data_IF_370778782708
#
_entry.id   IF_370778782708
#
_cell.length_a   1.000
_cell.length_b   1.000
_cell.length_c   1.000
_cell.angle_alpha   90.00
_cell.angle_beta   90.00
_cell.angle_gamma   90.00
#
_symmetry.space_group_name_H-M   'P 1'
#
loop_
_entity.id
_entity.type
_entity.pdbx_description
1 polymer ?
#
# COMPACT_ATOMS: atom_id res chain seq x y z
N UNK A 1 7.06 -4.17 -1.88
CA UNK A 1 7.06 -4.83 -1.21
C UNK A 1 7.86 -2.86 -0.22
N UNK A 2 7.29 -2.18 1.18
CA UNK A 2 7.80 -1.20 1.56
C UNK A 2 8.55 -1.14 3.14
N UNK A 3 9.44 -0.69 3.15
CA UNK A 3 10.33 -0.98 4.24
C UNK A 3 10.36 0.80 5.25
N UNK A 4 9.73 0.74 6.48
CA UNK A 4 10.14 2.13 7.49
C UNK A 4 10.57 1.98 8.51
N UNK A 5 11.50 3.33 9.32
CA UNK A 5 11.43 3.12 10.34
C UNK A 5 10.29 3.48 11.52
N UNK A 6 9.56 2.72 12.36
CA UNK A 6 9.40 3.20 13.85
C UNK A 6 10.11 3.59 15.01
N UNK A 7 9.88 5.17 14.75
CA UNK A 7 11.04 5.74 16.01
C UNK A 7 9.98 5.93 17.25
N UNK A 8 8.78 5.21 17.28
CA UNK A 8 8.21 5.75 18.79
C UNK A 8 8.65 3.77 19.60
N UNK A 9 8.40 3.00 18.51
CA UNK A 9 8.77 1.40 19.10
C UNK A 9 9.86 1.12 18.92
N UNK A 10 10.83 1.91 18.05
CA UNK A 10 12.08 1.69 17.91
C UNK A 10 12.70 0.22 16.84
N UNK A 11 11.69 0.44 15.74
CA UNK A 11 11.44 -1.15 15.08
C UNK A 11 11.81 -0.40 13.36
N UNK A 12 11.83 -1.12 12.77
CA UNK A 12 11.74 -1.49 11.02
C UNK A 12 10.79 -2.69 10.83
N UNK A 13 10.12 -1.54 10.13
CA UNK A 13 9.12 -2.02 9.89
C UNK A 13 9.20 -3.07 8.18
N UNK A 14 8.72 -4.14 7.69
CA UNK A 14 8.45 -3.95 6.58
C UNK A 14 7.16 -4.80 6.20
N UNK A 15 6.57 -3.84 5.18
CA UNK A 15 5.02 -4.17 4.39
C UNK A 15 5.59 -4.96 3.35
N UNK A 16 4.98 -6.37 3.53
CA UNK A 16 5.35 -7.22 2.57
C UNK A 16 4.02 -7.73 1.73
N UNK A 17 3.93 -7.82 0.17
CA UNK A 17 3.02 -7.96 -0.32
C UNK A 17 2.74 -10.08 0.03
N UNK A 18 1.28 -10.22 0.26
CA UNK A 18 0.84 -11.61 -0.10
C UNK A 18 -0.21 -11.76 -0.68
N UNK A 19 -0.19 -13.34 -1.19
CA UNK A 19 -1.79 -12.84 -1.69
C UNK A 19 -2.55 -14.29 -0.87
N UNK A 20 -3.37 -14.26 -0.79
CA UNK A 20 -4.44 -15.11 -0.21
C UNK A 20 -5.58 -15.42 -0.91
N UNK A 21 -6.47 -16.97 -0.34
CA UNK A 21 -7.70 -16.78 -1.50
C UNK A 21 -8.54 -16.36 -1.31
N UNK A 22 -8.93 -15.83 -0.30
CA UNK A 22 -10.35 -15.14 -0.35
C UNK A 22 -10.13 -13.52 -0.39
N UNK A 23 -9.33 -12.87 0.17
CA UNK A 23 -8.89 -11.36 -0.24
C UNK A 23 -7.57 -11.01 -1.59
N UNK A 24 -7.05 -11.86 -1.95
CA UNK A 24 -6.11 -11.74 -3.06
C UNK A 24 -5.17 -11.09 -2.50
N UNK A 25 -4.81 -10.01 -3.18
CA UNK A 25 -3.55 -9.02 -2.61
C UNK A 25 -3.75 -8.10 -1.41
N UNK A 26 -2.99 -8.89 -0.41
CA UNK A 26 -2.76 -7.95 0.96
C UNK A 26 -1.39 -8.04 1.45
N UNK A 27 -1.53 -7.33 2.58
CA UNK A 27 -0.21 -7.45 3.25
C UNK A 27 -0.01 -8.38 4.69
N UNK A 28 1.29 -8.42 4.48
CA UNK A 28 2.23 -9.26 6.16
C UNK A 28 2.91 -8.18 6.47
N UNK A 29 2.72 -8.02 7.49
CA UNK A 29 3.95 -7.68 8.82
C UNK A 29 4.85 -8.22 9.03
N UNK A 30 6.03 -7.75 8.98
CA UNK A 30 7.60 -7.95 9.68
C UNK A 30 8.04 -6.96 10.55
N UNK A 31 8.65 -6.92 11.10
CA UNK A 31 9.37 -6.39 12.43
C UNK A 31 10.96 -6.77 13.28
N UNK A 32 11.66 -5.59 13.40
CA UNK A 32 12.67 -6.36 14.13
C UNK A 32 13.19 -4.85 14.11
N UNK A 33 13.99 -5.06 15.34
CA UNK A 33 15.05 -3.89 15.61
C UNK A 33 16.62 -3.63 14.87
N UNK A 34 16.97 -4.70 14.31
CA UNK A 34 18.07 -4.73 13.61
C UNK A 34 17.60 -4.72 12.35
N UNK A 35 17.99 -3.83 11.68
CA UNK A 35 17.94 -4.34 10.42
C UNK A 35 18.27 -5.04 9.30
N UNK A 36 19.67 -5.34 9.72
CA UNK A 36 19.91 -6.67 8.75
C UNK A 36 19.42 -7.89 8.82
N UNK A 37 19.03 -7.71 10.50
CA UNK A 37 18.00 -9.16 10.97
C UNK A 37 16.83 -9.05 9.93
N UNK A 38 16.13 -7.77 10.21
CA UNK A 38 14.68 -7.93 9.17
C UNK A 38 15.08 -7.95 8.28
N UNK A 39 16.32 -7.73 6.93
CA UNK A 39 16.50 -8.58 5.65
C UNK A 39 16.59 -9.88 5.49
N UNK A 40 17.50 -10.19 6.85
CA UNK A 40 17.92 -12.12 6.66
C UNK A 40 16.39 -12.26 6.68
N UNK A 41 15.67 -12.54 7.50
CA UNK A 41 13.96 -13.00 8.22
C UNK A 41 13.18 -12.84 6.70
N UNK A 42 13.60 -11.59 6.20
CA UNK A 42 12.94 -11.22 4.37
C UNK A 42 13.39 -12.25 3.31
N UNK A 43 14.44 -12.39 3.66
CA UNK A 43 14.90 -13.58 2.46
C UNK A 43 14.42 -15.10 3.13
N UNK A 44 14.52 -15.22 3.80
CA UNK A 44 14.06 -16.82 4.54
C UNK A 44 12.57 -17.27 4.49
N UNK A 45 11.85 -15.99 4.34
CA UNK A 45 10.62 -16.21 4.00
C UNK A 45 10.17 -16.06 2.58
N UNK A 46 10.38 -15.51 1.65
CA UNK A 46 10.37 -15.41 0.13
C UNK A 46 11.19 -17.31 0.04
N UNK A 47 12.12 -17.88 0.45
CA UNK A 47 12.56 -18.95 0.17
C UNK A 47 11.32 -20.12 0.64
N UNK A 48 10.46 -20.06 2.14
CA UNK A 48 10.37 -20.86 2.52
C UNK A 48 8.98 -20.97 2.80
N UNK A 49 7.87 -19.60 2.41
CA UNK A 49 6.84 -19.09 2.72
C UNK A 49 5.92 -19.18 3.99
N UNK A 50 6.33 -19.43 4.75
CA UNK A 50 5.79 -20.03 6.20
C UNK A 50 7.26 -19.38 7.73
N UNK A 51 6.77 -18.41 8.08
CA UNK A 51 7.67 -18.23 8.96
C UNK A 51 6.96 -17.49 10.49
N UNK A 52 7.30 -18.18 11.39
CA UNK A 52 6.74 -18.21 12.41
C UNK A 52 6.82 -16.27 13.22
N UNK A 53 7.56 -15.37 12.19
CA UNK A 53 8.16 -13.72 12.31
C UNK A 53 6.92 -13.26 11.65
N UNK A 54 6.19 -13.85 10.44
CA UNK A 54 5.12 -13.13 9.85
C UNK A 54 3.97 -13.26 10.55
N UNK A 55 3.14 -12.01 10.57
CA UNK A 55 1.88 -11.69 10.50
C UNK A 55 1.01 -10.90 8.99
N UNK A 56 -0.03 -11.93 9.22
CA UNK A 56 -0.71 -11.21 8.52
C UNK A 56 -1.58 -10.11 9.07
N UNK A 57 -1.56 -8.83 8.35
CA UNK A 57 -1.65 -7.35 8.92
C UNK A 57 -2.97 -6.88 8.05
N UNK A 58 -3.32 -6.56 6.88
CA UNK A 58 -4.88 -6.14 6.37
C UNK A 58 -4.38 -6.39 4.90
N UNK A 59 -5.96 -6.74 4.64
CA UNK A 59 -6.59 -5.90 3.45
C UNK A 59 -7.15 -5.12 3.28
N UNK A 60 -8.12 -4.94 1.82
CA UNK A 60 -8.85 -3.63 1.42
C UNK A 60 -10.35 -3.92 2.38
N UNK A 61 -10.76 -2.79 2.59
CA UNK A 61 -11.83 -2.78 3.70
C UNK A 61 -13.04 -2.96 2.51
N UNK A 62 -14.27 -3.38 2.61
CA UNK A 62 -15.31 -3.68 2.23
C UNK A 62 -16.08 -1.99 1.56
N UNK A 63 -15.62 -0.92 2.01
CA UNK A 63 -16.22 0.23 1.28
C UNK A 63 -15.28 1.19 0.94
N UNK A 64 -13.83 0.11 0.93
CA UNK A 64 -12.38 0.89 0.12
C UNK A 64 -13.07 0.85 -1.70
N UNK A 65 -12.57 2.11 -2.41
CA UNK A 65 -13.37 2.48 -3.18
C UNK A 65 -13.61 0.91 -4.35
N UNK A 66 -14.19 1.37 -5.28
CA UNK A 66 -14.71 -0.17 -6.56
C UNK A 66 -14.33 0.27 -7.58
N UNK A 67 -13.93 -0.13 -8.90
CA UNK A 67 -13.78 0.22 -10.20
C UNK A 67 -15.71 0.89 -10.30
N UNK A 68 -15.45 2.18 -11.06
CA UNK A 68 -16.65 2.54 -11.76
C UNK A 68 -17.53 1.85 -12.73
N UNK A 69 -16.75 0.97 -13.99
CA UNK A 69 -17.45 0.26 -14.88
C UNK A 69 -17.48 -1.40 -14.27
N UNK A 70 -16.30 -1.63 -13.12
CA UNK A 70 -16.72 -2.92 -12.86
C UNK A 70 -16.74 -3.39 -11.09
N UNK A 71 -18.08 -2.79 -10.70
CA UNK A 71 -18.83 -2.40 -9.27
C UNK A 71 -18.20 -3.85 -8.54
N UNK A 72 -18.66 -4.89 -9.49
CA UNK A 72 -18.51 -6.33 -8.68
C UNK A 72 -16.73 -6.65 -8.29
N UNK A 73 -16.56 -6.15 -8.58
CA UNK A 73 -14.51 -6.36 -8.32
C UNK A 73 -14.36 -5.84 -6.64
N UNK A 74 -13.73 -6.96 -6.24
CA UNK A 74 -13.22 -6.72 -4.70
C UNK A 74 -12.29 -5.80 -5.17
N UNK A 75 -12.28 -4.49 -4.18
CA UNK A 75 -11.07 -4.19 -3.99
C UNK A 75 -9.81 -4.74 -3.12
N UNK A 76 -8.78 -4.49 -3.62
CA UNK A 76 -7.31 -5.22 -2.82
C UNK A 76 -6.04 -4.04 -2.66
N UNK A 77 -4.86 -4.62 -1.80
CA UNK A 77 -4.36 -3.68 -1.30
C UNK A 77 -3.06 -4.00 -2.18
N UNK A 78 -2.78 -3.22 -2.94
CA UNK A 78 -1.51 -3.15 -4.24
C UNK A 78 -0.63 -3.16 -3.56
N UNK A 79 -0.05 -1.82 -2.91
CA UNK A 79 1.20 -1.08 -1.94
C UNK A 79 0.73 -0.87 -0.97
N UNK A 80 1.80 -0.40 -0.10
CA UNK A 80 1.58 0.27 1.52
C UNK A 80 3.10 0.60 2.19
N UNK A 81 2.75 2.03 1.32
CA UNK A 81 4.34 2.93 2.19
C UNK A 81 3.75 3.77 3.64
N UNK A 82 5.25 3.86 4.30
CA UNK A 82 4.04 4.64 6.02
C UNK A 82 5.24 5.23 6.05
N UNK A 83 5.28 5.97 7.09
CA UNK A 83 6.39 7.13 7.08
C UNK A 83 5.94 8.10 8.80
N UNK A 84 6.73 7.79 9.43
CA UNK A 84 6.40 8.61 10.45
C UNK A 84 6.77 9.92 10.58
N UNK A 85 5.05 10.84 11.17
CA UNK A 85 5.25 12.24 11.07
C UNK A 85 4.32 12.70 12.35
N UNK A 86 5.49 13.86 12.78
CA UNK A 86 5.03 13.94 14.67
C UNK A 86 4.03 13.33 15.16
N UNK A 87 3.68 13.09 15.51
CA UNK A 87 3.22 11.89 16.48
C UNK A 87 2.31 10.66 16.18
N UNK A 88 2.52 10.49 14.64
CA UNK A 88 1.70 9.45 13.86
C UNK A 88 2.84 8.98 13.35
N UNK A 89 2.18 7.71 12.48
CA UNK A 89 2.99 7.11 11.25
C UNK A 89 1.60 7.19 10.55
N UNK A 90 1.91 8.03 9.50
CA UNK A 90 1.60 8.13 8.06
C UNK A 90 1.07 6.97 7.28
N UNK A 91 0.32 6.37 6.22
CA UNK A 91 0.44 5.17 5.71
C UNK A 91 -0.50 5.72 4.15
N UNK A 92 0.01 5.22 3.46
CA UNK A 92 0.08 5.48 2.25
C UNK A 92 -0.80 3.87 1.34
N UNK A 93 -2.07 4.03 1.03
CA UNK A 93 -2.60 2.58 0.37
C UNK A 93 -2.93 2.61 -0.48
N UNK A 94 -2.03 1.67 -1.50
CA UNK A 94 -2.60 1.95 -3.02
C UNK A 94 -3.65 0.67 -3.02
N UNK A 95 -4.63 1.05 -3.13
CA UNK A 95 -5.89 0.33 -3.46
C UNK A 95 -6.28 -0.10 -5.22
N UNK A 96 -6.12 -1.55 -5.78
CA UNK A 96 -6.12 -1.65 -6.74
C UNK A 96 -7.96 -2.11 -6.93
N UNK A 97 -8.54 -1.77 -7.92
CA UNK A 97 -9.51 -1.83 -8.21
C UNK A 97 -10.12 -2.58 -9.13
N UNK A 98 -9.33 -3.01 -10.37
CA UNK A 98 -9.38 -4.14 -11.34
C UNK A 98 -9.12 -3.07 -12.86
N UNK A 99 -10.00 -3.40 -13.57
CA UNK A 99 -9.46 -4.98 -14.03
C UNK A 99 -8.27 -5.58 -13.64
N UNK A 100 -8.39 -6.93 -14.35
CA UNK A 100 -6.76 -7.84 -14.47
C UNK A 100 -6.43 -7.58 -15.74
N UNK A 101 -4.96 -7.76 -15.90
CA UNK A 101 -4.11 -6.93 -17.22
C UNK A 101 -4.88 -7.71 -18.02
N UNK A 102 -5.65 -9.34 -18.58
CA UNK A 102 -5.36 -9.62 -19.79
C UNK A 102 -7.33 -9.12 -20.18
N UNK A 103 -7.81 -8.74 -19.25
CA UNK A 103 -9.30 -7.79 -19.60
C UNK A 103 -8.98 -6.22 -20.14
N UNK A 104 -7.68 -6.21 -18.81
CA UNK A 104 -7.45 -4.77 -19.41
C UNK A 104 -7.01 -4.67 -21.23
N UNK A 105 -6.10 -5.50 -21.28
CA UNK A 105 -5.53 -5.87 -22.85
C UNK A 105 -6.77 -5.62 -23.71
N UNK A 106 -7.55 -6.62 -23.82
CA UNK A 106 -8.81 -7.11 -24.25
C UNK A 106 -9.85 -6.13 -24.57
N UNK A 107 -10.00 -5.25 -23.76
CA UNK A 107 -10.88 -3.92 -23.77
C UNK A 107 -10.11 -2.58 -24.53
N UNK A 108 -8.87 -2.71 -23.79
CA UNK A 108 -7.97 -1.62 -24.11
C UNK A 108 -8.03 -0.65 -23.13
N UNK A 109 -8.44 -1.01 -21.99
CA UNK A 109 -8.68 0.00 -20.91
C UNK A 109 -7.35 -0.32 -19.75
N UNK A 110 -7.50 0.64 -18.89
CA UNK A 110 -6.21 0.93 -18.19
C UNK A 110 -6.34 0.04 -16.62
N UNK A 111 -6.09 -0.63 -15.76
CA UNK A 111 -5.98 -0.74 -14.54
C UNK A 111 -5.97 0.32 -13.45
N UNK A 112 -7.28 0.34 -12.77
CA UNK A 112 -7.59 1.57 -11.57
C UNK A 112 -6.84 1.29 -10.53
N UNK A 113 -5.80 1.47 -9.78
CA UNK A 113 -5.43 2.14 -8.99
C UNK A 113 -5.18 3.74 -8.45
N UNK A 114 -5.68 3.77 -6.68
CA UNK A 114 -5.47 5.27 -6.54
C UNK A 114 -4.97 4.91 -4.71
N UNK A 115 -4.30 6.09 -4.51
CA UNK A 115 -3.82 6.13 -3.34
C UNK A 115 -4.82 6.62 -2.28
N UNK A 116 -4.97 6.17 -1.41
CA UNK A 116 -5.73 6.34 0.52
C UNK A 116 -4.84 6.90 1.41
N UNK A 117 -5.10 7.60 2.04
CA UNK A 117 -4.26 7.84 3.34
C UNK A 117 -4.89 7.61 4.36
N UNK A 118 -3.98 7.04 5.48
CA UNK A 118 -4.62 6.45 6.85
C UNK A 118 -3.52 6.88 7.53
N UNK A 119 -3.57 6.96 9.12
CA UNK A 119 -2.64 6.68 10.22
C UNK A 119 -2.29 6.07 11.03
N UNK A 120 -1.72 5.44 11.96
CA UNK A 120 -1.89 5.01 12.91
C UNK A 120 -0.60 5.00 14.31
N UNK A 121 -1.30 5.36 15.43
CA UNK A 121 -0.33 5.40 16.53
C UNK A 121 0.66 4.27 17.41
N UNK A 122 0.39 2.99 16.67
CA UNK A 122 1.24 2.29 16.88
C UNK A 122 1.88 1.30 15.35
N UNK A 123 1.54 1.72 14.25
CA UNK A 123 2.68 1.53 13.01
C UNK A 123 1.61 -0.01 13.02
N UNK A 124 0.62 -0.37 13.46
CA UNK A 124 0.28 -2.03 13.22
C UNK A 124 -1.15 -1.56 12.66
N UNK A 125 -2.09 -1.03 13.79
CA UNK A 125 -3.86 -0.43 13.57
C UNK A 125 -3.35 0.53 12.71
N UNK A 126 -4.38 0.62 11.87
CA UNK A 126 -4.74 1.79 10.74
C UNK A 126 -6.15 2.26 11.12
N UNK A 127 -6.10 3.71 11.42
CA UNK A 127 -6.81 4.37 10.95
C UNK A 127 -7.50 4.57 9.38
N UNK A 128 -8.28 4.23 8.62
CA UNK A 128 -8.87 4.34 7.00
C UNK A 128 -10.28 4.90 7.49
N UNK A 129 -10.78 5.87 7.77
CA UNK A 129 -12.15 6.30 7.82
C UNK A 129 -12.53 6.86 6.83
N UNK A 130 -11.35 7.60 6.15
CA UNK A 130 -11.17 8.77 4.79
C UNK A 130 -11.15 7.84 3.83
N UNK A 131 -12.30 7.46 2.92
CA UNK A 131 -11.97 6.15 2.16
C UNK A 131 -11.81 7.51 0.26
N UNK A 132 -11.92 8.60 0.46
CA UNK A 132 -11.26 9.49 -0.68
C UNK A 132 -10.08 9.43 -0.89
N UNK A 133 -9.51 9.25 -2.21
CA UNK A 133 -8.28 9.00 -2.74
C UNK A 133 -7.62 10.43 -2.20
N UNK A 134 -6.59 9.98 -1.87
CA UNK A 134 -5.22 11.25 -1.37
C UNK A 134 -4.80 11.10 -2.94
N UNK A 135 -4.90 10.00 -3.89
CA UNK A 135 -3.96 10.70 -4.87
C UNK A 135 -4.87 9.89 -6.00
N UNK A 136 -5.89 10.66 -6.58
CA UNK A 136 -6.71 10.02 -7.66
C UNK A 136 -6.27 10.06 -8.47
N UNK A 137 -6.93 9.07 -9.29
CA UNK A 137 -6.73 8.61 -11.17
C UNK A 137 -7.27 10.17 -11.71
N UNK A 138 -6.97 10.22 -12.77
CA UNK A 138 -7.71 11.13 -13.84
C UNK A 138 -8.58 10.03 -15.19
N UNK A 139 -9.89 10.95 -15.45
CA UNK A 139 -9.93 9.99 -16.63
C UNK A 139 -10.00 10.44 -17.71
N UNK A 140 -9.54 11.85 -17.75
CA UNK A 140 -8.71 12.41 -18.74
C UNK A 140 -7.50 11.24 -19.21
N UNK A 141 -7.55 10.95 -20.81
CA UNK A 141 -6.74 10.06 -20.62
C UNK A 141 -5.08 10.52 -21.22
N UNK A 142 -5.17 11.84 -21.64
CA UNK A 142 -4.24 12.54 -21.26
C UNK A 142 -3.00 12.93 -19.99
N UNK A 143 -3.92 12.78 -19.10
CA UNK A 143 -3.10 13.31 -17.92
C UNK A 143 -2.14 12.50 -17.46
N UNK A 144 -1.13 12.99 -17.03
CA UNK A 144 0.10 12.35 -16.31
C UNK A 144 -0.72 10.84 -15.32
N UNK A 145 -1.62 10.98 -14.49
CA UNK A 145 -2.53 9.74 -13.47
C UNK A 145 -3.55 9.24 -14.11
N UNK A 146 -3.60 8.90 -15.72
CA UNK A 146 -4.86 8.81 -15.85
C UNK A 146 -5.00 6.98 -15.39
N UNK A 147 -6.19 6.97 -15.50
CA UNK A 147 -6.60 5.53 -14.43
C UNK A 147 -5.35 5.20 -13.90
N UNK A 148 -4.46 5.21 -13.73
CA UNK A 148 -3.17 4.56 -12.45
C UNK A 148 -2.54 5.44 -11.41
N UNK A 149 -2.37 5.11 -9.85
CA UNK A 149 -1.63 6.11 -9.98
C UNK A 149 -0.69 4.46 -8.48
N UNK A 150 0.19 4.35 -8.89
CA UNK A 150 0.77 2.82 -8.13
C UNK A 150 1.01 3.36 -6.66
N UNK A 151 1.94 4.36 -6.68
CA UNK A 151 2.76 4.33 -5.14
C UNK A 151 2.89 5.60 -5.12
N UNK A 152 3.36 6.21 -3.70
CA UNK A 152 4.32 7.51 -3.29
C UNK A 152 5.41 7.05 -3.33
N UNK A 153 6.09 6.31 -4.21
CA UNK A 153 7.34 6.06 -4.11
C UNK A 153 8.41 5.88 -3.09
N UNK A 154 7.59 5.41 -2.02
CA UNK A 154 8.41 5.10 -0.43
C UNK A 154 7.92 6.86 0.14
N UNK A 155 8.67 7.43 1.26
CA UNK A 155 8.57 8.15 2.33
C UNK A 155 8.75 9.76 1.46
N UNK A 156 7.30 10.25 1.69
CA UNK A 156 7.64 11.60 1.53
C UNK A 156 9.05 12.45 1.75
N UNK A 157 9.37 13.64 1.54
CA UNK A 157 10.61 14.16 1.82
C UNK A 157 9.73 15.56 2.48
N UNK A 158 10.18 15.86 3.35
CA UNK A 158 9.87 16.99 4.58
C UNK A 158 11.28 18.10 4.28
N UNK A 159 10.26 18.99 3.37
CA UNK A 159 11.48 20.20 3.31
C UNK A 159 10.73 21.87 3.79
N UNK A 160 11.31 22.29 4.70
CA UNK A 160 10.28 23.21 4.98
C UNK A 160 8.81 23.08 6.04
N UNK A 161 7.63 23.73 5.76
CA UNK A 161 6.72 23.41 6.11
C UNK A 161 5.64 22.16 5.17
N UNK A 162 6.56 21.68 4.12
CA UNK A 162 5.88 21.04 2.98
C UNK A 162 6.49 19.93 3.23
N UNK A 163 5.12 18.63 2.35
CA UNK A 163 5.63 17.53 2.69
C UNK A 163 5.68 17.25 0.55
N UNK A 164 6.51 16.60 0.10
CA UNK A 164 7.14 16.25 -0.87
C UNK A 164 6.78 15.02 -1.71
N UNK A 165 5.50 14.54 -1.90
CA UNK A 165 5.57 13.06 -2.57
C UNK A 165 6.03 13.02 -4.23
N UNK A 166 6.25 11.86 -4.29
CA UNK A 166 7.17 10.91 -5.54
C UNK A 166 6.25 10.27 -6.19
N UNK A 167 5.18 10.19 -6.92
CA UNK A 167 4.14 9.54 -7.55
C UNK A 167 4.82 8.63 -9.15
N UNK A 168 4.28 7.96 -9.26
CA UNK A 168 3.77 7.46 -11.01
C UNK A 168 2.71 6.85 -10.81
N UNK A 169 2.11 7.34 -12.20
CA UNK A 169 1.17 6.97 -12.62
C UNK A 169 1.13 6.42 -14.36
#
# INVERSE_FOLDING_TARGET
CAAYYDPFRKKYVLSLKTINGVYRRSRNYLEHEDPEMLVSLAHRIYDNKSDKFIRYWFNADADDPRHPQFPELRPQIYNHEAMPYEGCILGYFTVWQGPENNVCDSLNIQKRNEVLIGWSKDGFHWNRENKKPFLPVSEDFHAWNAGNVQSTAGSPLIVGDSLYFYVSG
#
